data_IF_763715700138
#
_entry.id   IF_763715700138
#
_cell.length_a   1.000
_cell.length_b   1.000
_cell.length_c   1.000
_cell.angle_alpha   90.00
_cell.angle_beta   90.00
_cell.angle_gamma   90.00
#
_symmetry.space_group_name_H-M   'P 1'
#
loop_
_entity.id
_entity.type
_entity.pdbx_description
1 polymer ?
#
# COMPACT_ATOMS: atom_id res chain seq x y z
N UNK A 1 21.26 21.76 7.36
CA UNK A 1 22.13 21.38 8.62
C UNK A 1 21.08 20.62 10.03
N UNK A 2 21.49 19.51 10.31
CA UNK A 2 20.80 18.76 11.02
C UNK A 2 21.34 18.61 12.41
N UNK A 3 20.44 18.73 13.58
CA UNK A 3 20.89 18.88 14.41
C UNK A 3 19.95 17.90 15.65
N UNK A 4 20.20 16.86 16.33
CA UNK A 4 19.41 16.12 17.43
C UNK A 4 18.04 15.86 16.60
N UNK A 5 18.68 15.48 14.95
CA UNK A 5 17.45 14.80 14.36
C UNK A 5 16.47 15.45 13.49
N UNK A 6 16.76 16.96 13.87
CA UNK A 6 15.51 17.76 13.18
C UNK A 6 16.30 19.05 12.48
N UNK A 7 15.86 19.37 11.23
CA UNK A 7 16.68 20.11 10.57
C UNK A 7 16.73 21.83 10.92
N UNK A 8 17.45 21.98 11.75
CA UNK A 8 17.96 22.99 12.10
C UNK A 8 18.16 25.07 11.20
N UNK A 9 18.80 24.43 10.36
CA UNK A 9 18.76 25.36 8.89
C UNK A 9 18.98 24.88 7.93
N UNK A 10 18.61 26.00 6.89
CA UNK A 10 18.67 25.69 5.19
C UNK A 10 19.16 26.97 4.74
N UNK A 11 19.74 26.58 3.98
CA UNK A 11 20.60 27.85 3.21
C UNK A 11 21.65 27.57 2.44
N UNK A 12 22.48 28.51 1.62
CA UNK A 12 23.64 27.85 0.94
C UNK A 12 25.06 29.09 1.68
N UNK A 13 25.78 28.43 1.58
CA UNK A 13 26.91 28.73 2.49
C UNK A 13 26.91 28.55 3.67
N UNK A 14 26.07 27.73 4.34
CA UNK A 14 26.02 27.89 6.16
C UNK A 14 27.71 26.93 6.86
N UNK A 15 27.86 27.87 7.59
CA UNK A 15 29.26 27.43 8.89
C UNK A 15 28.89 25.65 8.58
N UNK A 16 30.20 25.40 8.63
CA UNK A 16 30.08 23.73 8.73
C UNK A 16 30.58 24.01 10.30
N UNK A 17 29.64 23.18 11.21
CA UNK A 17 30.87 23.02 12.89
C UNK A 17 31.93 21.81 12.35
N UNK A 18 32.74 22.09 13.19
CA UNK A 18 34.05 21.20 13.46
C UNK A 18 34.24 19.92 13.79
N UNK A 19 33.05 19.30 14.36
CA UNK A 19 32.63 18.30 14.50
C UNK A 19 30.96 17.05 14.10
N UNK A 20 30.63 18.35 13.09
CA UNK A 20 29.99 17.73 12.08
C UNK A 20 29.93 17.10 10.70
N UNK A 21 29.22 15.79 11.05
CA UNK A 21 29.67 15.28 9.77
C UNK A 21 28.77 15.46 8.56
N UNK A 22 29.77 15.43 7.34
CA UNK A 22 29.23 16.08 6.42
C UNK A 22 28.75 14.99 4.98
N UNK A 23 27.88 15.03 4.29
CA UNK A 23 26.88 14.19 3.70
C UNK A 23 27.52 15.10 2.27
N UNK A 24 28.48 14.77 0.99
CA UNK A 24 28.42 15.46 -0.05
C UNK A 24 27.35 14.89 -1.28
N UNK A 25 26.14 15.73 -1.33
CA UNK A 25 25.17 15.63 -2.02
C UNK A 25 25.05 16.21 -4.00
N UNK A 26 26.70 16.70 -4.08
CA UNK A 26 26.51 17.50 -4.78
C UNK A 26 25.57 16.42 -6.16
N UNK A 27 25.11 17.46 -7.44
CA UNK A 27 24.48 16.81 -8.10
C UNK A 27 23.14 16.32 -8.04
N UNK A 28 22.88 15.84 -6.64
CA UNK A 28 21.64 15.55 -6.51
C UNK A 28 20.58 16.21 -6.31
N UNK A 29 19.05 15.61 -5.97
CA UNK A 29 18.25 16.36 -5.19
C UNK A 29 17.68 16.03 -3.88
N UNK A 30 17.82 16.98 -2.96
CA UNK A 30 17.38 16.65 -1.53
C UNK A 30 15.77 17.04 -1.47
N UNK A 31 15.35 15.69 -1.22
CA UNK A 31 13.93 15.84 -1.00
C UNK A 31 13.63 16.15 0.56
N UNK A 32 11.85 16.23 1.06
CA UNK A 32 11.57 15.47 2.24
C UNK A 32 11.24 13.82 2.38
N UNK A 33 11.56 13.32 2.80
CA UNK A 33 11.26 11.80 3.27
C UNK A 33 10.03 11.79 2.89
N UNK A 34 9.84 10.50 1.91
CA UNK A 34 8.29 10.29 1.48
C UNK A 34 7.41 9.88 2.34
N UNK A 35 6.24 10.01 2.74
CA UNK A 35 4.73 8.97 3.42
C UNK A 35 4.03 8.44 2.51
N UNK A 36 4.26 6.80 2.27
CA UNK A 36 3.43 6.20 1.71
C UNK A 36 2.17 5.87 2.75
N UNK A 37 1.12 5.60 2.09
CA UNK A 37 -0.32 5.89 3.07
C UNK A 37 -0.47 4.52 2.71
N UNK A 38 -0.19 3.42 2.10
CA UNK A 38 -0.85 1.98 1.84
C UNK A 38 0.43 1.11 1.58
N UNK A 39 0.80 0.66 2.61
CA UNK A 39 1.89 -0.46 1.99
C UNK A 39 1.40 -1.62 3.34
N UNK A 40 2.01 -2.76 2.37
CA UNK A 40 1.70 -4.21 3.12
C UNK A 40 3.27 -4.50 3.68
N UNK A 41 3.49 -4.50 4.74
CA UNK A 41 4.33 -5.42 5.61
C UNK A 41 4.00 -6.70 5.70
N UNK A 42 3.25 -7.14 5.39
CA UNK A 42 2.63 -9.21 5.96
C UNK A 42 2.88 -9.38 7.12
N UNK A 43 3.49 -8.77 8.04
CA UNK A 43 3.54 -8.92 9.40
C UNK A 43 2.59 -8.49 10.04
N UNK A 44 1.58 -8.98 10.89
CA UNK A 44 1.69 -10.40 11.48
C UNK A 44 0.99 -11.50 10.57
N UNK A 45 1.47 -13.03 10.23
CA UNK A 45 0.92 -14.10 10.03
C UNK A 45 1.29 -14.51 8.76
N UNK A 46 2.17 -13.71 7.83
CA UNK A 46 2.75 -13.91 6.25
C UNK A 46 3.87 -12.98 6.11
N UNK A 47 4.90 -13.54 6.86
CA UNK A 47 6.28 -13.11 7.05
C UNK A 47 7.18 -14.03 6.19
N UNK A 48 6.89 -14.72 5.71
CA UNK A 48 7.13 -15.70 4.35
C UNK A 48 7.76 -14.59 3.17
N UNK A 49 6.57 -13.74 2.91
CA UNK A 49 6.05 -13.09 1.86
C UNK A 49 7.14 -11.95 1.57
N UNK A 50 6.84 -10.74 2.98
CA UNK A 50 7.14 -9.83 3.54
C UNK A 50 7.47 -9.70 4.76
N UNK A 51 8.26 -8.88 5.71
CA UNK A 51 7.88 -9.01 7.29
C UNK A 51 8.36 -7.09 7.69
N UNK A 52 8.42 -6.77 8.40
CA UNK A 52 8.35 -5.08 8.86
C UNK A 52 9.51 -4.73 8.64
N UNK A 53 10.85 -5.91 9.09
CA UNK A 53 12.63 -5.06 8.69
C UNK A 53 12.37 -5.02 7.31
N UNK A 54 12.39 -6.25 6.76
CA UNK A 54 12.57 -6.18 5.24
C UNK A 54 11.86 -5.00 4.45
N UNK A 55 10.52 -5.25 4.68
CA UNK A 55 9.24 -4.10 4.07
C UNK A 55 9.74 -2.37 4.25
N UNK A 56 10.44 -1.90 5.78
CA UNK A 56 11.18 -1.06 6.18
C UNK A 56 12.43 -0.95 5.76
N UNK A 57 13.23 -1.87 5.50
CA UNK A 57 14.31 -1.63 4.61
C UNK A 57 14.25 -1.14 3.41
N UNK A 58 13.34 -1.68 2.39
CA UNK A 58 12.60 -1.06 1.16
C UNK A 58 12.22 -0.18 0.80
N UNK A 59 11.32 0.74 1.97
CA UNK A 59 11.06 1.73 2.06
C UNK A 59 11.98 2.99 2.37
N UNK A 60 12.86 2.90 3.18
CA UNK A 60 14.14 3.59 3.32
C UNK A 60 14.66 3.55 2.10
N UNK A 61 15.34 2.41 1.57
CA UNK A 61 15.75 2.63 -0.04
C UNK A 61 15.45 3.47 -1.15
N UNK A 62 13.63 3.26 -1.11
CA UNK A 62 12.71 4.09 -1.72
C UNK A 62 12.75 5.56 -1.80
N UNK A 63 13.20 5.80 -0.39
CA UNK A 63 12.82 7.42 -0.13
C UNK A 63 11.43 7.59 0.85
N UNK A 64 11.25 6.66 1.52
CA UNK A 64 10.47 6.67 2.46
C UNK A 64 10.54 6.84 3.45
N UNK A 65 10.36 7.79 4.58
CA UNK A 65 10.71 7.88 6.00
C UNK A 65 9.47 7.43 6.96
N UNK A 66 8.39 7.18 6.42
CA UNK A 66 6.88 6.57 6.74
C UNK A 66 6.26 6.03 6.28
N UNK A 67 5.98 4.37 6.82
CA UNK A 67 4.76 3.85 5.81
C UNK A 67 3.13 2.99 6.65
N UNK A 68 2.50 3.09 5.81
CA UNK A 68 1.02 2.61 6.45
C UNK A 68 0.73 1.72 6.19
N UNK A 69 1.24 0.62 7.08
CA UNK A 69 0.56 -0.65 7.57
C UNK A 69 -0.54 -1.14 7.54
N UNK A 70 -1.23 -1.47 6.25
CA UNK A 70 -2.63 -2.13 6.45
C UNK A 70 -3.11 -3.36 6.99
N UNK A 71 -4.53 -3.28 7.43
CA UNK A 71 -4.70 -4.09 8.03
C UNK A 71 -4.83 -5.80 8.00
N UNK A 72 -4.79 -5.65 6.46
CA UNK A 72 -5.28 -7.16 6.06
C UNK A 72 -3.80 -8.27 6.42
N UNK A 73 -3.51 -7.96 7.84
CA UNK A 73 -2.30 -9.08 8.83
C UNK A 73 -3.62 -10.24 8.71
N UNK A 74 -2.42 -11.49 9.76
CA UNK A 74 -3.10 -12.55 10.11
C UNK A 74 -2.44 -12.30 11.42
N UNK A 75 -2.95 -12.08 12.89
CA UNK A 75 -4.23 -12.22 12.91
C UNK A 75 -4.29 -10.45 12.08
N UNK A 76 -5.75 -10.12 11.43
CA UNK A 76 -6.23 -8.41 10.90
C UNK A 76 -5.95 -7.36 12.18
N UNK A 77 -5.50 -6.59 12.01
CA UNK A 77 -5.40 -4.90 12.68
C UNK A 77 -6.61 -4.74 13.24
N UNK A 78 -7.76 -5.51 14.14
CA UNK A 78 -9.00 -5.29 14.24
C UNK A 78 -9.34 -4.63 15.68
N UNK A 79 -8.15 -4.95 16.45
CA UNK A 79 -7.99 -5.12 18.00
C UNK A 79 -6.98 -3.87 18.30
N UNK A 80 -6.67 -3.33 19.39
CA UNK A 80 -5.44 -2.39 20.00
C UNK A 80 -3.89 -3.36 20.46
N UNK A 81 -4.23 -4.79 20.52
CA UNK A 81 -3.12 -5.35 20.55
C UNK A 81 -2.55 -5.99 19.37
N UNK A 82 -3.11 -5.97 18.31
CA UNK A 82 -2.53 -6.24 17.23
C UNK A 82 -1.87 -4.67 16.62
N UNK A 83 -2.35 -3.39 16.58
CA UNK A 83 -1.66 -2.59 15.91
C UNK A 83 -0.91 -1.64 17.22
N UNK A 84 -0.69 -1.80 18.34
CA UNK A 84 -0.10 -1.93 19.20
C UNK A 84 1.53 -2.67 18.99
N UNK A 85 1.53 -3.86 18.53
CA UNK A 85 2.16 -4.95 18.06
C UNK A 85 3.09 -4.57 16.97
N UNK A 86 2.22 -4.09 16.25
CA UNK A 86 2.80 -3.70 14.63
C UNK A 86 3.85 -2.28 14.82
N UNK A 87 3.18 -1.34 15.59
CA UNK A 87 3.92 -0.21 15.90
C UNK A 87 4.93 -0.30 17.12
N UNK A 88 5.04 -1.56 17.67
CA UNK A 88 6.13 -1.93 18.47
C UNK A 88 7.21 -2.02 17.82
N UNK A 89 6.69 -2.98 17.01
CA UNK A 89 7.59 -3.83 16.15
C UNK A 89 8.48 -2.62 15.18
N UNK A 90 8.08 -1.82 14.56
CA UNK A 90 8.39 -0.63 13.86
C UNK A 90 9.25 0.27 14.64
N UNK A 91 9.03 0.39 15.78
CA UNK A 91 10.00 0.97 16.32
C UNK A 91 11.19 -0.28 17.11
N UNK A 92 11.43 -1.14 17.58
CA UNK A 92 12.08 -2.07 17.54
C UNK A 92 13.17 -1.96 15.93
N UNK A 93 12.49 -2.20 15.12
CA UNK A 93 13.23 -2.14 13.38
C UNK A 93 13.77 -0.90 13.37
N UNK A 94 13.03 0.41 13.86
CA UNK A 94 13.82 1.53 13.82
C UNK A 94 14.44 2.42 12.46
N UNK A 95 13.84 1.63 11.32
CA UNK A 95 14.12 2.05 9.78
C UNK A 95 13.44 3.33 9.23
N UNK A 96 12.20 3.08 9.46
CA UNK A 96 11.18 4.39 9.03
C UNK A 96 10.31 4.26 10.05
N UNK A 97 9.36 4.99 10.06
CA UNK A 97 8.02 5.34 10.84
C UNK A 97 7.05 4.30 10.62
N UNK A 98 6.87 3.02 10.99
CA UNK A 98 5.66 2.20 10.80
C UNK A 98 4.46 2.78 11.93
N UNK A 99 3.77 3.19 10.61
CA UNK A 99 1.63 3.52 11.53
C UNK A 99 1.18 2.33 10.93
N UNK A 100 0.39 1.57 11.96
CA UNK A 100 -0.41 0.80 11.65
C UNK A 100 -2.22 1.22 11.21
N UNK A 101 -2.70 0.90 10.00
CA UNK A 101 -3.90 1.23 9.69
C UNK A 101 -4.80 0.33 10.61
N UNK A 102 -6.00 0.31 11.29
CA UNK A 102 -6.92 -0.28 12.03
C UNK A 102 -7.51 -0.68 11.17
N UNK A 103 -8.34 -2.05 11.15
CA UNK A 103 -9.26 -2.33 10.54
C UNK A 103 -11.00 -1.70 10.56
N UNK A 104 -11.94 -0.73 9.77
CA UNK A 104 -12.86 -0.83 9.86
C UNK A 104 -13.95 -1.70 10.51
N UNK A 105 -14.22 -2.73 10.39
CA UNK A 105 -14.87 -4.07 11.03
C UNK A 105 -14.07 -4.91 11.19
N UNK A 106 -14.31 -5.78 12.36
CA UNK A 106 -14.32 -7.06 13.01
C UNK A 106 -13.87 -8.18 11.92
N UNK A 107 -12.37 -8.83 11.80
CA UNK A 107 -12.21 -9.70 10.62
C UNK A 107 -11.92 -9.20 9.19
N UNK A 108 -12.89 -7.85 8.82
CA UNK A 108 -12.74 -7.75 7.66
C UNK A 108 -14.07 -7.94 7.12
N UNK A 109 -14.92 -8.27 7.96
CA UNK A 109 -16.53 -8.80 7.11
C UNK A 109 -17.27 -8.09 7.32
N UNK A 110 -16.96 -6.45 7.11
CA UNK A 110 -18.06 -5.44 6.55
C UNK A 110 -19.39 -5.23 7.35
N UNK A 111 -19.07 -6.28 8.21
CA UNK A 111 -20.67 -6.10 9.21
C UNK A 111 -20.90 -5.82 10.40
N UNK A 112 -19.40 -5.57 11.21
CA UNK A 112 -19.66 -4.65 12.09
C UNK A 112 -18.63 -4.15 12.67
N UNK A 113 -18.52 -2.90 13.24
CA UNK A 113 -17.36 -1.72 13.69
C UNK A 113 -15.77 -2.65 14.59
N UNK A 114 -15.37 -2.18 14.41
CA UNK A 114 -14.03 -2.59 15.71
C UNK A 114 -14.35 -1.48 16.45
N UNK A 115 -13.49 -1.77 17.92
CA UNK A 115 -12.93 -0.89 18.84
C UNK A 115 -12.25 0.15 17.81
N UNK A 116 -12.71 0.93 16.93
CA UNK A 116 -11.70 2.11 16.50
C UNK A 116 -11.73 3.09 17.69
N UNK A 117 -12.14 3.27 18.63
CA UNK A 117 -11.85 4.64 19.59
C UNK A 117 -10.32 3.44 20.60
N UNK A 118 -10.75 2.23 21.33
CA UNK A 118 -9.55 1.92 21.57
C UNK A 118 -7.56 1.86 21.01
N UNK A 119 -7.90 1.24 19.50
CA UNK A 119 -7.08 1.52 18.55
C UNK A 119 -6.14 3.21 18.85
N UNK A 120 -7.58 4.11 18.30
CA UNK A 120 -6.95 5.25 18.00
C UNK A 120 -6.09 6.00 19.68
N UNK A 121 -6.59 5.54 20.97
CA UNK A 121 -6.57 5.65 22.41
C UNK A 121 -5.29 4.58 23.07
N UNK A 122 -4.74 3.54 21.89
CA UNK A 122 -3.63 2.72 22.03
C UNK A 122 -2.29 3.22 22.04
N UNK A 123 -1.18 2.63 21.83
CA UNK A 123 0.00 2.63 22.09
C UNK A 123 0.53 3.43 20.79
N UNK A 124 -0.30 2.84 19.52
CA UNK A 124 0.05 3.19 18.15
C UNK A 124 -0.30 4.82 18.01
N UNK A 125 -1.54 4.73 18.70
CA UNK A 125 -2.19 5.62 17.98
C UNK A 125 -2.62 5.87 17.05
N UNK A 126 -3.95 4.94 16.53
CA UNK A 126 -4.07 4.90 15.03
C UNK A 126 -5.21 5.80 14.67
N UNK A 127 -4.54 6.17 13.46
CA UNK A 127 -5.57 7.44 12.66
C UNK A 127 -6.05 7.30 11.89
N UNK A 128 -6.00 6.40 11.18
CA UNK A 128 -6.46 5.67 9.76
C UNK A 128 -6.82 4.21 9.92
N UNK A 129 -8.32 4.42 9.27
CA UNK A 129 -9.05 3.13 9.24
C UNK A 129 -9.25 2.61 8.23
N UNK A 130 -8.86 1.37 7.44
CA UNK A 130 -9.38 0.89 6.26
C UNK A 130 -9.90 -0.48 6.08
N UNK A 131 -10.43 -0.97 5.67
CA UNK A 131 -11.19 -2.67 5.29
C UNK A 131 -10.18 -2.96 3.85
N UNK A 132 -8.82 -2.87 3.71
CA UNK A 132 -8.14 -2.92 2.75
C UNK A 132 -8.24 -4.16 2.30
N UNK A 133 -8.57 -4.74 1.01
CA UNK A 133 -9.07 -6.20 0.42
C UNK A 133 -10.30 -6.25 0.83
N UNK A 134 -11.39 -5.92 1.37
CA UNK A 134 -12.72 -5.84 1.65
C UNK A 134 -13.55 -4.87 1.75
N UNK A 135 -13.83 -4.48 0.33
CA UNK A 135 -15.24 -3.17 0.78
C UNK A 135 -16.10 -2.94 1.85
N UNK A 136 -16.09 -2.02 2.78
CA UNK A 136 -16.98 -1.84 3.63
C UNK A 136 -18.51 -1.48 2.56
N UNK A 137 -19.52 -2.44 2.18
CA UNK A 137 -20.09 -2.38 1.22
C UNK A 137 -21.83 -1.80 1.62
N UNK A 138 -22.12 -2.16 3.12
CA UNK A 138 -22.78 -1.82 3.64
C UNK A 138 -23.22 -0.28 4.07
N UNK A 139 -23.60 0.68 3.53
CA UNK A 139 -23.72 2.19 3.75
C UNK A 139 -24.33 2.80 5.06
N UNK A 140 -25.09 1.58 6.08
CA UNK A 140 -25.06 1.55 7.72
C UNK A 140 -23.91 1.35 8.21
N UNK A 141 -23.35 0.75 7.64
CA UNK A 141 -21.86 0.21 8.75
C UNK A 141 -20.74 1.65 8.31
N UNK A 142 -20.88 2.06 6.93
CA UNK A 142 -19.95 2.77 6.41
C UNK A 142 -20.61 4.30 6.93
N UNK A 143 -21.57 4.72 7.10
CA UNK A 143 -22.31 5.84 7.69
C UNK A 143 -21.95 5.84 8.67
N UNK A 144 -21.90 4.70 10.07
CA UNK A 144 -21.65 5.03 11.07
C UNK A 144 -19.72 5.11 11.18
N UNK A 145 -18.71 4.31 10.60
CA UNK A 145 -17.60 4.69 10.62
C UNK A 145 -17.15 5.97 9.94
N UNK A 146 -17.74 6.95 9.45
CA UNK A 146 -17.62 8.30 9.17
C UNK A 146 -18.28 9.33 10.34
N UNK A 147 -19.72 8.44 10.90
CA UNK A 147 -19.85 9.40 12.21
C UNK A 147 -18.73 9.11 13.54
N UNK A 148 -18.15 8.13 13.58
CA UNK A 148 -17.42 7.76 14.71
C UNK A 148 -16.31 8.64 14.11
N UNK A 149 -15.70 8.40 13.01
CA UNK A 149 -14.67 9.27 12.81
C UNK A 149 -14.51 10.59 13.08
N UNK A 150 -15.41 11.01 12.57
CA UNK A 150 -15.62 12.30 13.24
C UNK A 150 -15.62 12.85 14.32
N UNK A 151 -16.33 12.12 15.55
CA UNK A 151 -16.21 12.26 16.69
C UNK A 151 -14.53 11.85 17.33
N UNK A 152 -13.71 11.05 16.38
CA UNK A 152 -12.21 10.75 17.33
C UNK A 152 -11.04 11.28 16.43
N UNK A 153 -12.03 12.52 15.16
CA UNK A 153 -10.34 13.04 14.30
C UNK A 153 -9.81 12.03 13.88
N UNK A 154 -10.01 10.93 13.38
CA UNK A 154 -9.42 10.05 12.48
C UNK A 154 -10.24 9.91 11.17
N UNK A 155 -9.26 9.23 9.79
CA UNK A 155 -9.64 9.16 8.73
C UNK A 155 -10.11 7.63 8.63
N UNK A 156 -11.34 7.70 7.86
CA UNK A 156 -11.40 6.20 6.79
C UNK A 156 -11.06 6.44 5.62
N UNK A 157 -10.25 5.29 5.24
CA UNK A 157 -9.71 4.84 3.83
C UNK A 157 -10.56 4.18 3.51
N UNK A 158 -11.22 3.91 2.20
CA UNK A 158 -11.42 3.11 1.51
C UNK A 158 -11.42 2.22 0.41
N UNK A 159 -11.43 1.10 0.29
CA UNK A 159 -11.09 0.14 -0.62
C UNK A 159 -12.51 0.27 -1.35
N UNK A 160 -12.57 0.85 -2.23
CA UNK A 160 -13.79 1.55 -3.11
C UNK A 160 -14.59 0.21 -4.45
N UNK A 161 -14.30 -0.56 -3.36
CA UNK A 161 -15.17 -2.21 -4.68
C UNK A 161 -16.61 -2.78 -4.19
N UNK A 162 -17.32 -2.28 -5.35
CA UNK A 162 -18.75 -2.97 -5.26
C UNK A 162 -18.74 -4.68 -5.36
N UNK A 163 -19.15 -5.31 -4.51
CA UNK A 163 -18.80 -6.70 -4.80
C UNK A 163 -19.79 -7.09 -5.77
N UNK A 164 -20.96 -6.69 -6.43
CA UNK A 164 -22.04 -7.27 -7.44
C UNK A 164 -21.22 -6.85 -8.73
N UNK A 165 -20.39 -5.99 -8.67
CA UNK A 165 -19.67 -5.39 -10.05
C UNK A 165 -18.38 -6.13 -10.29
N UNK A 166 -17.61 -6.27 -9.55
CA UNK A 166 -16.20 -7.56 -9.29
C UNK A 166 -16.26 -8.74 -9.08
N UNK A 167 -17.80 -9.05 -8.92
CA UNK A 167 -18.21 -10.67 -9.17
C UNK A 167 -17.83 -11.28 -10.24
N UNK A 168 -16.57 -11.32 -11.22
CA UNK A 168 -16.45 -11.62 -12.58
C UNK A 168 -15.04 -11.44 -12.51
N UNK A 169 -14.23 -11.56 -13.45
CA UNK A 169 -13.05 -11.56 -14.30
C UNK A 169 -11.78 -10.35 -13.67
N UNK A 170 -10.69 -10.99 -12.89
CA UNK A 170 -9.98 -9.66 -12.53
C UNK A 170 -9.06 -9.12 -13.75
N UNK A 171 -9.91 -8.28 -14.17
CA UNK A 171 -9.23 -7.42 -15.23
C UNK A 171 -10.36 -6.24 -15.69
N UNK A 172 -9.85 -5.09 -15.52
CA UNK A 172 -10.70 -3.65 -16.18
C UNK A 172 -11.33 -4.15 -17.08
N UNK A 173 -12.74 -3.60 -17.17
CA UNK A 173 -13.32 -3.60 -18.68
C UNK A 173 -12.70 -2.23 -19.52
N UNK A 174 -11.42 -3.00 -20.47
CA UNK A 174 -11.03 -1.96 -21.43
C UNK A 174 -11.09 -2.61 -22.89
N UNK A 175 -11.43 -1.87 -23.88
CA UNK A 175 -10.99 -2.60 -25.18
C UNK A 175 -9.59 -2.94 -25.05
N UNK A 176 -9.17 -4.46 -25.15
CA UNK A 176 -8.41 -4.80 -25.50
C UNK A 176 -8.42 -5.37 -26.69
N UNK A 177 -7.21 -5.22 -27.45
CA UNK A 177 -7.13 -5.95 -28.85
C UNK A 177 -7.12 -7.63 -28.36
N UNK A 178 -7.83 -7.73 -29.77
CA UNK A 178 -8.19 -9.11 -29.59
C UNK A 178 -7.17 -10.19 -29.63
N UNK A 179 -7.15 -11.05 -28.99
CA UNK A 179 -5.35 -11.97 -28.59
C UNK A 179 -5.01 -12.17 -26.73
N UNK A 180 -5.31 -11.12 -26.15
CA UNK A 180 -5.19 -11.50 -24.63
C UNK A 180 -6.71 -12.20 -24.12
N UNK A 181 -6.56 -13.62 -24.15
CA UNK A 181 -7.32 -14.67 -23.82
C UNK A 181 -8.22 -14.71 -22.25
N UNK A 182 -8.02 -13.60 -21.83
CA UNK A 182 -8.56 -13.33 -20.38
C UNK A 182 -9.85 -12.80 -20.39
N UNK A 183 -11.13 -12.90 -19.34
CA UNK A 183 -12.20 -12.85 -19.40
C UNK A 183 -12.29 -10.55 -19.03
N UNK A 184 -12.99 -10.49 -19.33
CA UNK A 184 -13.50 -9.10 -19.01
C UNK A 184 -14.49 -8.66 -17.70
N UNK A 185 -14.00 -8.22 -16.82
CA UNK A 185 -14.91 -8.28 -15.41
C UNK A 185 -16.07 -7.05 -15.74
N UNK A 186 -17.20 -7.39 -14.95
CA UNK A 186 -18.96 -7.26 -15.05
C UNK A 186 -19.24 -5.53 -15.17
N UNK A 187 -19.23 -4.63 -15.90
CA UNK A 187 -19.22 -2.98 -15.92
C UNK A 187 -20.76 -3.12 -17.01
N UNK A 188 -21.38 -1.75 -16.61
CA UNK A 188 -22.79 -1.31 -16.91
C UNK A 188 -23.34 -2.12 -18.43
N UNK A 189 -24.46 -2.36 -18.29
CA UNK A 189 -25.05 -3.03 -19.89
C UNK A 189 -24.99 -2.28 -21.43
N UNK A 190 -24.51 -2.35 -21.99
CA UNK A 190 -24.45 -1.84 -23.26
C UNK A 190 -25.42 -2.42 -24.17
N UNK A 191 -26.15 -1.77 -24.84
CA UNK A 191 -27.17 -2.21 -26.04
C UNK A 191 -26.78 -3.01 -26.81
N UNK A 192 -27.72 -3.85 -27.12
CA UNK A 192 -27.74 -5.00 -27.79
C UNK A 192 -27.17 -5.53 -29.35
N UNK A 193 -27.61 -4.41 -29.92
CA UNK A 193 -27.98 -4.24 -31.61
C UNK A 193 -26.43 -4.63 -32.76
N UNK A 194 -26.17 -5.69 -32.24
CA UNK A 194 -24.96 -6.28 -33.18
C UNK A 194 -24.90 -7.94 -32.99
N UNK A 195 -24.61 -8.93 -34.21
CA UNK A 195 -24.68 -10.21 -33.73
C UNK A 195 -23.00 -10.75 -33.72
N UNK A 196 -23.30 -11.88 -32.54
CA UNK A 196 -22.18 -13.02 -32.35
C UNK A 196 -22.07 -13.60 -33.11
N UNK A 197 -20.95 -13.82 -34.23
CA UNK A 197 -20.39 -14.95 -35.08
C UNK A 197 -19.40 -15.94 -34.10
N UNK A 198 -19.77 -16.92 -34.39
CA UNK A 198 -19.07 -18.07 -33.58
C UNK A 198 -17.40 -18.74 -34.67
N UNK A 199 -16.85 -19.30 -33.72
CA UNK A 199 -16.01 -20.39 -33.92
C UNK A 199 -14.42 -19.73 -34.47
N UNK A 200 -13.51 -20.25 -33.61
CA UNK A 200 -12.50 -20.88 -33.52
C UNK A 200 -12.06 -22.22 -34.62
N UNK A 201 -10.87 -21.74 -35.38
CA UNK A 201 -9.29 -22.89 -35.06
C UNK A 201 -8.44 -22.05 -35.08
N UNK A 202 -7.24 -22.52 -34.51
CA UNK A 202 -5.66 -22.01 -34.47
C UNK A 202 -5.11 -22.11 -36.11
N UNK A 203 -4.10 -20.87 -36.01
CA UNK A 203 -3.27 -21.05 -37.10
C UNK A 203 -1.81 -20.76 -36.07
N UNK A 204 -0.41 -21.46 -36.49
CA UNK A 204 0.52 -20.79 -35.60
C UNK A 204 0.95 -19.22 -37.28
N UNK A 205 1.68 -18.46 -36.98
CA UNK A 205 2.15 -17.50 -38.00
C UNK A 205 3.63 -17.18 -37.85
N UNK A 206 4.57 -17.82 -38.32
CA UNK A 206 5.90 -17.54 -38.19
C UNK A 206 6.38 -15.76 -38.37
N UNK A 207 7.23 -15.54 -38.11
CA UNK A 207 7.91 -13.97 -37.88
C UNK A 207 8.96 -13.05 -37.22
N UNK A 208 8.37 -13.67 -35.77
CA UNK A 208 9.89 -13.29 -34.83
C UNK A 208 11.38 -13.49 -34.97
N UNK A 209 11.78 -12.66 -36.18
CA UNK A 209 13.25 -12.72 -35.95
C UNK A 209 14.08 -12.37 -34.73
N UNK A 210 14.55 -13.36 -33.97
CA UNK A 210 16.11 -12.42 -33.43
C UNK A 210 15.71 -11.48 -32.98
N UNK A 211 15.70 -11.03 -31.27
CA UNK A 211 16.76 -10.11 -31.28
C UNK A 211 17.98 -10.88 -30.13
N UNK A 212 19.46 -10.45 -30.81
CA UNK A 212 20.41 -11.12 -29.74
C UNK A 212 20.78 -10.55 -28.67
N UNK A 213 21.18 -11.69 -27.38
CA UNK A 213 21.74 -11.18 -26.44
C UNK A 213 22.66 -9.97 -26.50
N UNK A 214 22.78 -9.31 -25.57
CA UNK A 214 23.56 -8.19 -25.03
C UNK A 214 24.58 -9.16 -23.88
N UNK A 215 26.07 -8.79 -24.00
CA UNK A 215 27.00 -10.00 -23.31
C UNK A 215 27.18 -9.07 -21.70
N UNK A 216 27.07 -10.27 -20.92
CA UNK A 216 27.95 -9.77 -19.33
C UNK A 216 28.98 -9.64 -19.31
N UNK A 217 29.09 -8.19 -18.77
CA UNK A 217 30.24 -7.21 -18.15
C UNK A 217 30.98 -7.95 -16.97
N UNK A 218 32.39 -8.43 -17.28
CA UNK A 218 33.05 -9.32 -16.35
C UNK A 218 33.82 -8.69 -15.26
N UNK A 219 33.35 -8.97 -13.88
CA UNK A 219 33.89 -7.88 -12.38
C UNK A 219 35.21 -8.26 -12.82
N UNK A 220 35.96 -6.66 -12.21
CA UNK A 220 37.32 -6.67 -11.57
C UNK A 220 37.42 -6.63 -10.38
N UNK A 221 38.30 -7.39 -10.10
CA UNK A 221 39.50 -7.16 -8.70
C UNK A 221 38.84 -6.60 -7.38
#
# INVERSE_FOLDING_TARGET
>A
MVDDGQIADIGAGLAIPDRADVIDATGQVLLPGLVDLHTHLREPGREYAEDIETGSAAAALGGYTAVFAMANTHPVADSPVVTDHVWRRGQEVGLVDVHPVGAVTVGLAGAELTEMGMMNAGAAAVRMFSDDGVCVHDPLVMRRALEYATGLGVLIAQHAEEPRLTAGPWRTKVRTPRGWGCRDGPGPPRNPSLPATRCWPATRVPGCTSATPLPLVPSRS
#
